data_IF_812287911348
#
_entry.id   IF_812287911348
#
_cell.length_a   1.000
_cell.length_b   1.000
_cell.length_c   1.000
_cell.angle_alpha   90.00
_cell.angle_beta   90.00
_cell.angle_gamma   90.00
#
_symmetry.space_group_name_H-M   'P 1'
#
loop_
_entity.id
_entity.type
_entity.pdbx_description
1 polymer ?
#
# COMPACT_ATOMS: atom_id res chain seq x y z
N UNK A 1 -5.16 1.22 30.22
CA UNK A 1 -5.35 1.36 29.54
C UNK A 1 -4.85 1.46 28.50
N UNK A 2 -4.55 0.70 28.63
CA UNK A 2 -4.58 1.30 27.68
C UNK A 2 -3.91 1.63 27.20
N UNK A 3 -3.91 1.81 26.95
CA UNK A 3 -3.12 2.31 26.11
C UNK A 3 -2.26 1.68 24.90
N UNK A 4 -2.05 1.37 24.86
CA UNK A 4 -1.63 0.52 23.67
C UNK A 4 -0.78 2.01 22.48
N UNK A 5 0.32 1.62 22.49
CA UNK A 5 1.03 2.44 21.54
C UNK A 5 0.33 2.63 20.70
N UNK A 6 -0.06 4.24 19.48
CA UNK A 6 -0.64 3.93 18.49
C UNK A 6 1.02 3.66 17.78
N UNK A 7 2.30 4.05 17.59
CA UNK A 7 2.72 4.29 16.74
C UNK A 7 2.69 2.49 16.76
N UNK A 8 2.92 1.82 17.12
CA UNK A 8 3.45 0.39 17.09
C UNK A 8 1.86 -0.09 16.40
N UNK A 9 0.93 0.16 16.44
CA UNK A 9 -0.24 -0.17 15.64
C UNK A 9 0.02 0.54 14.13
N UNK A 10 0.48 1.52 14.24
CA UNK A 10 1.12 2.31 12.66
C UNK A 10 1.73 1.05 11.68
N UNK A 11 3.03 1.05 12.67
CA UNK A 11 3.86 0.05 12.03
C UNK A 11 3.73 -1.71 11.46
N UNK A 12 2.61 -1.91 12.68
CA UNK A 12 1.97 -3.07 12.51
C UNK A 12 0.59 -3.43 11.67
N UNK A 13 0.61 -2.40 11.00
CA UNK A 13 -0.54 -2.72 9.94
C UNK A 13 -0.93 -4.16 9.09
N UNK A 14 -1.82 -4.78 9.75
CA UNK A 14 -2.74 -6.07 8.91
C UNK A 14 -2.24 -6.05 7.56
N UNK A 15 -2.06 -7.45 7.61
CA UNK A 15 -1.71 -7.83 5.98
C UNK A 15 -3.21 -7.09 5.17
N UNK A 16 -4.42 -7.81 5.74
CA UNK A 16 -5.63 -7.27 5.31
C UNK A 16 -5.75 -5.91 5.28
N UNK A 17 -5.56 -4.99 5.76
CA UNK A 17 -5.55 -3.82 5.47
C UNK A 17 -4.61 -3.39 4.84
N UNK A 18 -3.55 -3.79 4.15
CA UNK A 18 -3.05 -3.52 3.28
C UNK A 18 -3.28 -3.92 2.33
N UNK A 19 -4.28 -5.20 2.20
CA UNK A 19 -4.51 -5.53 0.88
C UNK A 19 -5.45 -4.52 0.31
N UNK A 20 -6.81 -3.85 1.74
CA UNK A 20 -7.53 -3.64 0.96
C UNK A 20 -7.34 -1.72 0.22
N UNK A 21 -6.36 -1.74 1.02
CA UNK A 21 -5.79 -0.28 0.68
C UNK A 21 -4.92 -0.28 -0.87
N UNK A 22 -4.49 -1.66 -0.91
CA UNK A 22 -3.99 -1.56 -1.96
C UNK A 22 -4.97 -1.53 -3.79
N UNK A 23 -5.77 -2.39 -3.03
CA UNK A 23 -7.13 -2.70 -3.70
C UNK A 23 -8.17 -1.35 -4.20
N UNK A 24 -8.25 -0.77 -2.77
CA UNK A 24 -8.88 1.06 -3.11
C UNK A 24 -7.78 1.38 -4.33
N UNK A 25 -6.58 1.80 -3.82
CA UNK A 25 -5.68 2.34 -4.84
C UNK A 25 -5.83 1.86 -6.08
N UNK A 26 -5.65 0.79 -6.19
CA UNK A 26 -5.80 0.16 -7.82
C UNK A 26 -7.40 0.90 -8.46
N UNK A 27 -7.75 0.63 -7.44
CA UNK A 27 -9.41 0.89 -8.38
C UNK A 27 -9.34 2.35 -8.80
N UNK A 28 -8.63 3.11 -7.93
CA UNK A 28 -9.03 4.82 -7.69
C UNK A 28 -8.24 5.05 -9.13
N UNK A 29 -6.93 4.36 -9.32
CA UNK A 29 -6.17 4.40 -10.77
C UNK A 29 -6.72 4.03 -11.91
N UNK A 30 -7.39 2.63 -11.92
CA UNK A 30 -8.22 2.88 -13.40
C UNK A 30 -9.34 3.41 -13.53
N UNK A 31 -9.96 4.05 -12.26
CA UNK A 31 -11.28 4.98 -12.65
C UNK A 31 -10.70 6.33 -13.06
N UNK A 32 -9.67 6.52 -12.82
CA UNK A 32 -9.23 8.07 -13.53
C UNK A 32 -8.08 8.21 -14.34
N UNK A 33 -7.85 6.83 -15.14
CA UNK A 33 -6.64 6.77 -15.84
C UNK A 33 -6.98 7.41 -17.14
N UNK A 34 -7.56 7.31 -17.94
CA UNK A 34 -7.52 7.88 -18.81
C UNK A 34 -7.60 9.72 -18.67
N UNK A 35 -7.90 10.18 -17.60
CA UNK A 35 -7.71 11.78 -17.41
C UNK A 35 -6.49 11.59 -16.73
N UNK A 36 -5.50 11.07 -16.89
CA UNK A 36 -4.25 10.73 -15.75
C UNK A 36 -3.49 11.55 -16.63
N UNK A 37 -2.28 12.71 -16.58
CA UNK A 37 -0.88 12.73 -17.62
C UNK A 37 -0.46 11.40 -17.36
N UNK A 38 0.63 11.27 -18.12
CA UNK A 38 1.92 9.83 -17.78
C UNK A 38 2.37 10.23 -16.24
N UNK A 39 2.86 11.56 -15.84
CA UNK A 39 3.25 11.92 -14.89
C UNK A 39 2.62 11.19 -13.71
N UNK A 40 1.40 11.63 -14.16
CA UNK A 40 0.36 11.28 -12.61
C UNK A 40 0.24 9.78 -12.67
N UNK A 41 0.27 8.64 -13.94
CA UNK A 41 0.01 7.52 -14.16
C UNK A 41 1.25 6.99 -13.27
N UNK A 42 2.73 7.62 -13.58
CA UNK A 42 3.73 6.77 -13.06
C UNK A 42 3.72 6.99 -11.87
N UNK A 43 3.66 8.20 -11.14
CA UNK A 43 3.64 8.30 -9.53
C UNK A 43 2.62 7.20 -9.08
N UNK A 44 1.47 7.33 -9.65
CA UNK A 44 0.51 6.57 -9.04
C UNK A 44 1.23 4.90 -9.00
N UNK A 45 1.78 4.40 -9.91
CA UNK A 45 1.97 3.56 -10.11
C UNK A 45 3.37 2.85 -8.79
N UNK A 46 4.04 4.31 -8.81
CA UNK A 46 5.39 4.23 -7.85
C UNK A 46 4.70 3.88 -6.33
N UNK A 47 3.21 4.58 -6.01
CA UNK A 47 2.67 4.16 -4.96
C UNK A 47 2.11 2.79 -4.61
N UNK A 48 2.10 2.07 -5.64
CA UNK A 48 1.21 0.98 -6.04
C UNK A 48 2.29 -0.40 -5.82
N UNK A 49 3.52 0.20 -6.08
CA UNK A 49 4.35 -0.88 -5.48
C UNK A 49 5.21 -0.35 -4.56
N UNK A 50 4.87 0.49 -4.07
CA UNK A 50 5.52 0.68 -2.35
C UNK A 50 4.42 -0.24 -1.66
N UNK A 51 3.27 -0.28 -2.15
CA UNK A 51 1.99 -1.16 -1.29
C UNK A 51 2.43 -2.48 -1.06
N UNK A 52 2.48 -2.80 -2.68
CA UNK A 52 2.75 -4.24 -3.13
C UNK A 52 3.60 -4.84 -2.05
N UNK A 53 4.86 -3.94 -2.30
CA UNK A 53 6.18 -4.05 -1.34
C UNK A 53 5.88 -4.18 0.57
N UNK A 54 5.38 -3.71 0.56
CA UNK A 54 4.84 -3.86 2.24
C UNK A 54 3.81 -4.95 2.20
N UNK A 55 2.82 -5.31 1.42
CA UNK A 55 2.52 -6.36 1.48
C UNK A 55 3.06 -7.42 1.55
N UNK A 56 3.99 -7.30 0.55
CA UNK A 56 5.10 -8.75 0.74
C UNK A 56 5.87 -9.21 2.25
N UNK A 57 6.10 -7.90 2.25
CA UNK A 57 7.13 -7.64 3.71
C UNK A 57 6.49 -8.28 5.24
N UNK A 58 5.07 -7.75 4.75
CA UNK A 58 4.04 -8.53 6.29
C UNK A 58 4.24 -9.54 5.60
N UNK A 59 3.27 -10.33 4.73
CA UNK A 59 3.35 -11.55 4.25
C UNK A 59 4.06 -12.60 4.34
N UNK A 60 5.47 -12.56 3.75
CA UNK A 60 6.50 -13.15 4.02
C UNK A 60 7.54 -12.90 5.40
N UNK A 61 7.22 -12.18 6.25
CA UNK A 61 7.83 -11.60 7.35
C UNK A 61 9.65 -11.51 6.91
N UNK A 62 10.23 -10.68 5.83
CA UNK A 62 11.18 -10.52 5.28
C UNK A 62 11.27 -9.19 4.41
N UNK A 63 12.17 -8.81 3.99
CA UNK A 63 12.43 -7.74 2.91
C UNK A 63 12.26 -8.29 1.95
N UNK A 64 11.75 -7.32 0.73
CA UNK A 64 11.24 -7.89 -0.45
C UNK A 64 12.20 -8.66 -1.31
N UNK A 65 11.89 -9.33 -2.61
CA UNK A 65 13.09 -9.43 -3.31
C UNK A 65 13.95 -8.56 -4.09
N UNK A 66 14.50 -8.86 -4.35
CA UNK A 66 15.19 -7.61 -5.38
C UNK A 66 15.63 -7.01 -4.61
#
# INVERSE_FOLDING_TARGET
MKARPRAERRSNRSLRELLDELIVHAREIARRAKRMTPAELDYAQQRLEWLADEVWRIATGGPPPG
#
